data_IF_908918600382
#
_entry.id   IF_908918600382
#
_cell.length_a   1.000
_cell.length_b   1.000
_cell.length_c   1.000
_cell.angle_alpha   90.00
_cell.angle_beta   90.00
_cell.angle_gamma   90.00
#
_symmetry.space_group_name_H-M   'P 1'
#
loop_
_entity.id
_entity.type
_entity.pdbx_description
1 polymer ?
#
# COMPACT_ATOMS: atom_id res chain seq x y z
N UNK A 1 13.27 -1.35 7.43
CA UNK A 1 11.78 -2.40 7.92
C UNK A 1 10.95 -2.81 6.03
N UNK A 2 10.91 -1.46 5.31
CA UNK A 2 9.39 -1.79 4.46
C UNK A 2 10.21 -1.83 3.45
N UNK A 3 11.51 -1.46 3.26
CA UNK A 3 12.39 -2.17 1.98
C UNK A 3 12.47 -3.61 2.07
N UNK A 4 12.78 -4.44 3.16
CA UNK A 4 13.02 -5.40 3.11
C UNK A 4 12.40 -6.48 3.36
N UNK A 5 10.73 -5.91 3.33
CA UNK A 5 9.67 -7.40 2.81
C UNK A 5 9.51 -8.18 1.46
N UNK A 6 9.45 -9.06 1.39
CA UNK A 6 9.02 -9.20 0.16
C UNK A 6 7.45 -9.07 -0.23
N UNK A 7 6.63 -9.42 0.48
CA UNK A 7 4.92 -9.21 0.28
C UNK A 7 4.86 -8.07 1.32
N UNK A 8 3.69 -7.30 0.92
CA UNK A 8 3.22 -6.57 1.58
C UNK A 8 1.23 -6.91 1.43
N UNK A 9 0.58 -6.18 1.94
CA UNK A 9 -0.49 -5.86 2.27
C UNK A 9 -0.93 -5.11 2.79
N UNK A 10 -2.15 -4.77 1.62
CA UNK A 10 -2.94 -3.23 1.74
C UNK A 10 -3.91 -3.32 1.48
N UNK A 11 -4.66 -2.53 2.63
CA UNK A 11 -5.95 -2.10 3.25
C UNK A 11 -6.11 -0.40 3.03
N UNK A 12 -7.71 -0.08 2.78
CA UNK A 12 -8.10 0.78 2.69
C UNK A 12 -9.26 0.54 4.04
N UNK A 13 -9.47 1.19 4.99
CA UNK A 13 -10.21 1.04 6.21
C UNK A 13 -11.13 2.69 6.65
N UNK A 14 -12.36 2.41 6.61
CA UNK A 14 -13.53 3.96 7.18
C UNK A 14 -13.79 3.50 8.50
N UNK A 15 -13.03 3.06 9.75
CA UNK A 15 -13.37 2.85 10.84
C UNK A 15 -13.23 3.93 11.99
N UNK A 16 -12.36 4.74 11.36
CA UNK A 16 -11.46 6.03 12.05
C UNK A 16 -11.10 6.79 11.11
N UNK A 17 -11.99 7.78 10.34
CA UNK A 17 -11.50 8.55 9.48
C UNK A 17 -12.24 9.96 9.97
N UNK A 18 -11.41 11.02 9.92
CA UNK A 18 -11.56 12.54 11.04
C UNK A 18 -12.38 13.13 9.60
N UNK A 19 -13.33 13.63 10.06
CA UNK A 19 -14.41 14.12 9.00
C UNK A 19 -14.02 15.12 7.58
N UNK A 20 -12.66 15.48 7.47
CA UNK A 20 -12.17 15.71 6.15
C UNK A 20 -11.42 14.53 5.14
N UNK A 21 -11.65 13.47 5.20
CA UNK A 21 -10.70 12.22 5.14
C UNK A 21 -11.97 11.16 4.55
N UNK A 22 -11.88 10.79 3.47
CA UNK A 22 -12.73 9.68 3.07
C UNK A 22 -12.08 8.22 3.19
N UNK A 23 -10.88 7.51 3.75
CA UNK A 23 -10.25 6.59 4.11
C UNK A 23 -8.69 6.98 4.75
N UNK A 24 -8.59 5.63 5.27
CA UNK A 24 -7.19 5.59 5.45
C UNK A 24 -6.89 4.05 4.91
N UNK A 25 -5.48 4.48 4.44
CA UNK A 25 -4.77 3.60 3.66
C UNK A 25 -3.99 3.23 4.62
N UNK A 26 -3.43 1.83 4.90
CA UNK A 26 -2.63 1.09 5.41
C UNK A 26 -1.98 0.27 4.62
N UNK A 27 -0.72 -0.08 4.95
CA UNK A 27 0.35 -0.83 4.30
C UNK A 27 1.37 -1.11 5.38
N UNK A 28 1.04 -2.80 5.37
CA UNK A 28 1.31 -3.65 6.19
C UNK A 28 2.87 -4.55 5.53
N UNK A 29 3.40 -4.78 6.21
CA UNK A 29 4.93 -6.30 5.79
C UNK A 29 4.62 -7.44 6.98
N UNK A 30 5.02 -8.17 6.03
CA UNK A 30 4.99 -9.73 7.06
C UNK A 30 6.59 -10.09 6.74
N UNK A 31 7.03 -10.12 7.85
CA UNK A 31 8.46 -10.59 8.05
C UNK A 31 8.74 -11.56 9.62
N UNK A 32 9.26 -12.85 9.27
CA UNK A 32 9.23 -13.80 10.83
C UNK A 32 8.20 -14.37 11.01
N UNK A 33 7.00 -13.88 10.74
CA UNK A 33 5.39 -14.56 10.62
C UNK A 33 4.85 -13.35 11.33
N UNK A 34 5.68 -11.95 11.43
CA UNK A 34 4.82 -11.19 12.23
C UNK A 34 4.38 -9.69 11.05
N UNK A 35 2.87 -9.39 11.41
CA UNK A 35 2.68 -8.70 10.63
C UNK A 35 2.17 -7.18 11.17
N UNK A 36 2.77 -6.18 10.36
CA UNK A 36 3.39 -4.87 11.23
C UNK A 36 3.28 -3.63 10.40
N UNK A 37 2.19 -2.79 10.53
CA UNK A 37 1.72 -1.44 9.95
C UNK A 37 2.91 -0.67 9.93
N UNK A 38 3.85 -0.63 8.55
CA UNK A 38 4.58 0.46 7.81
C UNK A 38 4.17 1.71 7.70
N UNK A 39 2.47 1.60 6.78
CA UNK A 39 2.68 2.90 6.46
C UNK A 39 1.19 3.47 6.48
N UNK A 40 0.76 4.30 7.05
CA UNK A 40 -0.70 4.71 7.66
C UNK A 40 -0.71 6.31 6.52
N UNK A 41 -1.69 6.19 5.94
CA UNK A 41 -2.20 7.31 4.88
C UNK A 41 -3.70 7.76 5.27
N UNK A 42 -4.27 9.07 5.71
CA UNK A 42 -5.62 9.56 5.32
C UNK A 42 -5.40 10.08 3.96
N UNK A 43 -6.47 9.19 2.99
CA UNK A 43 -6.79 10.21 1.87
C UNK A 43 -8.00 10.81 1.76
N UNK A 44 -8.35 11.65 0.63
CA UNK A 44 -9.32 12.44 0.54
C UNK A 44 -10.14 11.47 -0.41
N UNK A 45 -9.93 10.56 -1.15
CA UNK A 45 -11.02 10.39 -2.01
C UNK A 45 -10.46 8.48 -2.34
N UNK A 46 -10.96 7.85 -2.96
CA UNK A 46 -10.75 6.37 -3.31
C UNK A 46 -10.60 5.93 -4.82
N UNK A 47 -9.84 6.89 -5.91
CA UNK A 47 -9.83 6.77 -6.91
C UNK A 47 -8.09 5.84 -7.14
N UNK A 48 -7.53 5.34 -8.05
CA UNK A 48 -6.18 5.15 -8.41
C UNK A 48 -5.34 6.15 -8.65
N UNK A 49 -5.45 7.39 -8.92
CA UNK A 49 -4.63 8.31 -9.20
C UNK A 49 -4.18 9.02 -8.05
N UNK A 50 -4.94 8.45 -7.01
CA UNK A 50 -4.77 9.33 -5.40
C UNK A 50 -3.82 7.64 -4.71
N UNK A 51 -4.05 6.87 -5.32
CA UNK A 51 -2.87 5.52 -4.63
C UNK A 51 -2.14 5.61 -5.02
N UNK A 52 -1.77 5.91 -5.99
CA UNK A 52 -1.01 5.77 -7.45
C UNK A 52 0.12 6.92 -6.62
N UNK A 53 -0.54 7.64 -6.61
CA UNK A 53 0.71 9.29 -5.62
C UNK A 53 1.03 8.69 -4.90
N UNK A 54 0.36 7.95 -3.95
CA UNK A 54 0.99 7.78 -2.45
C UNK A 54 2.11 6.51 -2.91
N UNK A 55 1.83 5.99 -3.60
CA UNK A 55 2.75 4.58 -3.83
C UNK A 55 3.94 5.43 -4.06
N UNK A 56 4.51 6.21 -4.76
CA UNK A 56 5.04 6.82 -5.66
C UNK A 56 5.63 7.66 -4.38
N UNK A 57 4.94 8.70 -4.06
CA UNK A 57 5.32 9.04 -2.71
C UNK A 57 6.18 8.22 -1.55
N UNK A 58 5.87 7.17 -1.34
CA UNK A 58 6.14 5.84 -0.55
C UNK A 58 7.58 5.36 -1.11
N UNK A 59 7.82 5.23 -2.05
CA UNK A 59 8.95 5.30 -3.09
C UNK A 59 10.20 5.82 -2.96
N UNK A 60 9.84 7.15 -3.63
CA UNK A 60 10.69 8.40 -3.45
C UNK A 60 10.91 8.63 -1.76
N UNK A 61 10.49 8.30 -0.87
CA UNK A 61 11.02 8.71 0.37
C UNK A 61 11.97 7.39 0.67
N UNK A 62 11.54 6.46 0.36
CA UNK A 62 12.99 5.24 1.07
C UNK A 62 13.74 5.66 -0.36
N UNK A 63 13.72 5.65 -1.23
CA UNK A 63 14.95 6.11 -2.08
C UNK A 63 15.74 6.95 -1.81
N UNK A 64 15.65 7.99 -1.07
CA UNK A 64 15.99 9.67 -0.28
C UNK A 64 17.37 8.89 0.42
N UNK A 65 16.41 8.08 1.19
CA UNK A 65 17.58 7.24 2.03
C UNK A 65 18.18 5.84 1.64
N UNK A 66 18.56 6.24 0.57
CA UNK A 66 19.23 4.75 -0.24
C UNK A 66 18.77 3.68 -0.13
N UNK A 67 17.44 3.65 -0.28
CA UNK A 67 16.52 2.16 -0.04
C UNK A 67 15.84 1.99 -1.31
N UNK A 68 15.92 0.97 -1.62
CA UNK A 68 14.70 0.38 -2.83
C UNK A 68 13.83 -0.24 -2.35
N UNK A 69 12.18 0.46 -2.22
CA UNK A 69 11.08 -0.06 -1.91
C UNK A 69 10.45 -0.66 -3.48
N UNK A 70 10.45 -2.20 -3.22
CA UNK A 70 10.10 -3.32 -4.35
C UNK A 70 9.43 -4.23 -3.92
N UNK A 71 8.25 -4.19 -3.53
CA UNK A 71 7.19 -5.43 -3.30
C UNK A 71 7.11 -6.44 -4.10
N UNK A 72 7.80 -7.81 -3.90
CA UNK A 72 7.47 -8.96 -4.89
C UNK A 72 6.09 -9.43 -5.18
N UNK A 73 5.35 -9.22 -3.90
CA UNK A 73 4.14 -9.56 -3.75
C UNK A 73 2.94 -8.38 -3.33
N UNK A 74 1.92 -8.06 -3.69
CA UNK A 74 0.93 -7.01 -2.88
C UNK A 74 -0.28 -7.95 -2.66
N UNK A 75 -0.63 -7.89 -1.70
CA UNK A 75 -1.99 -8.68 -1.26
C UNK A 75 -3.21 -7.63 -1.09
N UNK A 76 -4.09 -6.97 -1.71
CA UNK A 76 -5.12 -6.60 -1.64
C UNK A 76 -6.60 -6.61 -1.37
N UNK A 77 -7.23 -6.06 -0.60
CA UNK A 77 -8.84 -6.29 -0.75
C UNK A 77 -9.24 -6.26 -2.06
N UNK A 78 -10.76 -6.33 -1.78
CA UNK A 78 -11.60 -5.94 -2.93
C UNK A 78 -11.77 -4.75 -3.62
N UNK A 79 -10.92 -3.57 -3.32
CA UNK A 79 -10.81 -2.16 -3.74
C UNK A 79 -10.43 -2.01 -5.20
N UNK A 80 -10.89 -1.77 -6.19
CA UNK A 80 -10.75 -2.26 -7.36
C UNK A 80 -9.07 -0.97 -8.05
N UNK A 81 -9.55 0.46 -7.80
CA UNK A 81 -8.88 1.37 -7.58
C UNK A 81 -7.55 1.49 -7.11
N UNK A 82 -7.32 0.33 -6.17
CA UNK A 82 -6.04 0.18 -5.15
C UNK A 82 -5.46 -1.51 -6.35
N UNK A 83 -6.07 -1.51 -7.33
CA UNK A 83 -5.73 -2.80 -7.98
C UNK A 83 -4.74 -2.36 -9.25
N UNK A 84 -5.81 -1.15 -9.73
CA UNK A 84 -5.26 -0.60 -10.73
C UNK A 84 -3.88 0.36 -10.35
N UNK A 85 -3.98 1.13 -9.17
CA UNK A 85 -3.05 1.67 -8.28
C UNK A 85 -1.34 1.03 -8.71
N UNK A 86 -1.39 -0.53 -8.14
CA UNK A 86 -0.50 -0.92 -7.52
C UNK A 86 -0.04 -1.69 -9.20
N UNK A 87 -0.92 -2.11 -9.90
CA UNK A 87 -0.58 -2.17 -11.82
C UNK A 87 0.37 -0.95 -12.29
N UNK A 88 -0.18 0.38 -12.48
CA UNK A 88 0.22 1.01 -12.71
C UNK A 88 2.32 1.30 -12.03
N UNK A 89 2.25 1.13 -10.61
CA UNK A 89 3.27 1.66 -9.93
C UNK A 89 4.22 0.34 -9.94
N UNK A 90 3.71 -0.98 -9.39
CA UNK A 90 4.44 -2.15 -9.85
C UNK A 90 4.10 -2.93 -10.32
N UNK A 91 4.27 -3.19 -11.89
CA UNK A 91 4.12 -3.82 -12.98
C UNK A 91 4.16 -5.31 -12.73
N UNK A 92 5.35 -5.24 -11.86
CA UNK A 92 5.90 -6.87 -11.93
C UNK A 92 5.84 -7.26 -11.10
N UNK A 93 5.20 -7.17 -9.91
CA UNK A 93 4.69 -7.37 -8.60
C UNK A 93 3.24 -8.60 -9.02
N UNK A 94 3.64 -9.73 -7.99
CA UNK A 94 2.46 -11.00 -7.98
C UNK A 94 1.28 -9.88 -7.32
N UNK A 95 0.51 -9.99 -8.23
CA UNK A 95 -1.53 -9.70 -7.07
C UNK A 95 -1.78 -10.98 -6.50
N UNK A 96 -2.23 -10.80 -5.28
CA UNK A 96 -3.07 -11.82 -4.72
C UNK A 96 -4.13 -11.32 -4.15
N UNK A 97 -5.23 -12.11 -4.27
CA UNK A 97 -7.00 -11.38 -3.46
C UNK A 97 -6.99 -12.22 -1.87
N UNK A 98 -7.26 -11.57 -1.25
CA UNK A 98 -7.68 -12.14 0.35
C UNK A 98 -8.87 -12.60 -0.49
N UNK A 99 -9.51 -13.72 -0.07
CA UNK A 99 -10.90 -14.08 -0.33
C UNK A 99 -11.32 -14.90 1.05
N UNK A 100 -11.24 -13.70 2.12
CA UNK A 100 -11.91 -13.12 3.19
C UNK A 100 -13.58 -13.11 2.96
#
# INVERSE_FOLDING_TARGET
MLCEVDSIYVDGTFKCCARFWTQMLTIHGSKNGNYIPLVICLLPDKISETYAYVFNQIINKCNRIGQTFLPKQVVIDFEMSIHIAVTEVWPLSVKSYNWL
#
